data_IF_693617842603
#
_entry.id   IF_693617842603
#
_cell.length_a   1.000
_cell.length_b   1.000
_cell.length_c   1.000
_cell.angle_alpha   90.00
_cell.angle_beta   90.00
_cell.angle_gamma   90.00
#
_symmetry.space_group_name_H-M   'P 1'
#
loop_
_entity.id
_entity.type
_entity.pdbx_description
1 polymer ?
#
# COMPACT_ATOMS: atom_id res chain seq x y z
N UNK A 1 -16.91 13.03 -0.38
CA UNK A 1 -16.26 12.27 0.46
C UNK A 1 -15.15 11.72 -0.25
N UNK A 2 -15.81 10.30 -0.73
CA UNK A 2 -14.94 9.10 -1.96
C UNK A 2 -14.71 9.57 -3.00
N UNK A 3 -15.93 10.60 -3.78
CA UNK A 3 -15.11 11.47 -4.88
C UNK A 3 -14.08 11.79 -5.16
N UNK A 4 -13.64 12.95 -3.62
CA UNK A 4 -13.16 14.08 -3.72
C UNK A 4 -11.78 13.01 -3.77
N UNK A 5 -11.63 12.06 -2.48
CA UNK A 5 -10.30 11.37 -2.33
C UNK A 5 -9.98 10.55 -3.53
N UNK A 6 -10.36 10.49 -4.59
CA UNK A 6 -10.32 9.60 -6.06
C UNK A 6 -9.99 10.69 -6.82
N UNK A 7 -10.79 12.05 -7.40
CA UNK A 7 -10.40 12.61 -7.82
C UNK A 7 -9.14 13.23 -7.65
N UNK A 8 -8.69 13.73 -6.47
CA UNK A 8 -7.59 13.85 -5.65
C UNK A 8 -6.02 13.27 -6.07
N UNK A 9 -6.41 12.30 -5.65
CA UNK A 9 -5.81 11.20 -6.00
C UNK A 9 -4.83 10.94 -7.61
N UNK A 10 -6.18 10.93 -8.67
CA UNK A 10 -6.25 10.95 -10.41
C UNK A 10 -5.71 12.08 -10.76
N UNK A 11 -5.76 13.71 -9.63
CA UNK A 11 -5.16 14.40 -9.99
C UNK A 11 -3.73 14.83 -9.81
N UNK A 12 -3.40 13.67 -8.60
CA UNK A 12 -1.89 13.79 -8.13
C UNK A 12 -1.44 12.85 -9.17
N UNK A 13 -1.55 12.14 -10.13
CA UNK A 13 -1.49 10.50 -10.74
C UNK A 13 -1.05 9.79 -9.95
N UNK A 14 -1.01 9.40 -8.80
CA UNK A 14 -1.42 8.63 -8.06
C UNK A 14 -1.23 6.97 -8.39
N UNK A 15 -2.67 6.97 -9.16
CA UNK A 15 -2.89 6.09 -9.84
C UNK A 15 -3.68 6.14 -11.54
N UNK A 16 -3.97 5.53 -12.42
CA UNK A 16 -4.36 5.72 -14.15
C UNK A 16 -5.62 4.09 -14.07
N UNK A 17 -6.65 4.36 -14.28
CA UNK A 17 -7.35 3.03 -14.84
C UNK A 17 -6.72 2.75 -16.63
N UNK A 18 -6.45 1.33 -16.01
CA UNK A 18 -7.02 0.97 -17.72
C UNK A 18 -7.51 -0.55 -17.52
N UNK A 19 -7.60 -0.98 -18.52
CA UNK A 19 -8.52 -2.04 -19.42
C UNK A 19 -7.63 -3.15 -19.12
N UNK A 20 -7.96 -4.44 -18.91
CA UNK A 20 -7.49 -5.84 -18.31
C UNK A 20 -6.93 -6.43 -19.65
N UNK A 21 -5.70 -6.54 -19.74
CA UNK A 21 -5.20 -7.22 -20.96
C UNK A 21 -4.43 -8.14 -20.55
N UNK A 22 -4.81 -9.63 -20.68
CA UNK A 22 -4.59 -10.68 -20.90
C UNK A 22 -2.99 -11.03 -20.95
N UNK A 23 -2.49 -10.28 -22.34
CA UNK A 23 -0.88 -10.44 -22.56
C UNK A 23 0.11 -9.50 -21.61
N UNK A 24 -0.34 -8.62 -21.04
CA UNK A 24 0.73 -7.58 -20.20
C UNK A 24 0.45 -8.00 -19.03
N UNK A 25 -1.28 -7.97 -18.22
CA UNK A 25 -1.56 -8.45 -17.05
C UNK A 25 -1.80 -9.72 -16.82
N UNK A 26 -1.94 -10.76 -17.08
CA UNK A 26 -1.88 -12.34 -16.83
C UNK A 26 -0.89 -13.15 -16.11
N UNK A 27 0.20 -12.13 -15.87
CA UNK A 27 1.39 -12.71 -14.75
C UNK A 27 1.94 -11.56 -14.00
N UNK A 28 0.89 -10.37 -13.85
CA UNK A 28 0.94 -9.70 -12.98
C UNK A 28 -0.20 -9.92 -11.83
N UNK A 29 0.29 -10.22 -10.32
CA UNK A 29 -0.99 -10.16 -9.11
C UNK A 29 -1.57 -8.62 -9.26
N UNK A 30 -3.14 -9.17 -9.46
CA UNK A 30 -4.01 -8.03 -9.53
C UNK A 30 -4.58 -8.25 -7.66
N UNK A 31 -4.32 -7.13 -7.09
CA UNK A 31 -4.53 -6.36 -5.19
C UNK A 31 -6.17 -6.59 -5.99
N UNK A 32 -6.76 -6.89 -4.48
CA UNK A 32 -7.98 -6.10 -4.13
C UNK A 32 -7.87 -4.45 -3.59
N UNK A 33 -8.84 -3.57 -3.90
CA UNK A 33 -9.12 -2.18 -3.10
C UNK A 33 -10.21 -2.62 -2.30
N UNK A 34 -9.69 -0.82 -1.72
CA UNK A 34 -11.27 -0.51 -1.00
C UNK A 34 -11.38 0.74 -0.44
N UNK A 35 -11.81 1.47 -0.17
CA UNK A 35 -12.51 2.97 0.52
C UNK A 35 -12.23 2.33 1.83
N UNK A 36 -11.26 3.21 2.91
CA UNK A 36 -11.45 3.84 4.64
C UNK A 36 -12.07 4.69 4.40
N UNK A 37 -13.45 4.42 4.90
CA UNK A 37 -13.74 5.80 5.59
C UNK A 37 -13.54 6.20 6.94
N UNK A 38 -13.31 7.59 7.68
CA UNK A 38 -13.67 7.83 9.21
C UNK A 38 -13.48 9.43 8.96
N UNK A 39 -14.02 9.71 10.48
CA UNK A 39 -14.39 11.21 10.92
C UNK A 39 -13.45 11.71 11.94
N UNK A 40 -12.83 12.22 11.43
CA UNK A 40 -11.96 13.32 11.64
C UNK A 40 -12.34 14.37 12.93
N UNK A 41 -11.32 15.32 13.40
CA UNK A 41 -11.92 16.56 13.81
C UNK A 41 -12.90 16.54 14.89
N UNK A 42 -13.35 15.58 15.84
CA UNK A 42 -14.31 15.11 16.61
C UNK A 42 -14.32 16.21 17.57
N UNK A 43 -13.07 16.69 17.92
CA UNK A 43 -13.21 18.24 19.18
C UNK A 43 -13.73 19.79 18.45
N UNK A 44 -13.88 19.57 17.46
CA UNK A 44 -13.92 20.93 16.83
C UNK A 44 -14.89 21.08 15.63
N UNK A 45 -14.58 20.34 14.42
CA UNK A 45 -15.56 20.42 13.29
C UNK A 45 -15.55 18.97 12.73
N UNK A 46 -16.54 18.26 12.94
CA UNK A 46 -16.42 17.07 12.30
C UNK A 46 -16.09 17.10 10.82
N UNK A 47 -15.37 16.05 10.30
CA UNK A 47 -15.40 16.21 8.77
C UNK A 47 -14.88 14.52 8.21
N UNK A 48 -16.08 14.03 7.33
CA UNK A 48 -15.31 12.84 6.84
C UNK A 48 -14.40 12.94 5.59
N UNK A 49 -13.29 11.90 5.75
CA UNK A 49 -12.33 11.33 5.20
C UNK A 49 -12.32 9.91 4.82
N UNK A 50 -12.63 10.48 3.69
CA UNK A 50 -11.97 8.59 2.95
C UNK A 50 -10.28 8.59 2.50
N UNK A 51 -9.90 7.21 1.82
CA UNK A 51 -8.96 6.65 1.89
C UNK A 51 -9.05 5.61 0.56
N UNK A 52 -8.46 5.58 -0.28
CA UNK A 52 -8.25 4.38 -0.94
C UNK A 52 -7.10 3.64 -0.39
N UNK A 53 -7.35 2.28 -0.60
CA UNK A 53 -6.58 1.34 0.14
C UNK A 53 -6.07 -0.06 -0.49
N UNK A 54 -5.06 -0.01 -0.89
CA UNK A 54 -4.82 -1.72 -1.73
C UNK A 54 -4.74 -2.68 -0.65
N UNK A 55 -5.31 -4.19 -0.88
CA UNK A 55 -5.26 -4.76 -0.44
C UNK A 55 -3.98 -5.71 -0.18
N UNK A 56 -2.62 -4.80 0.29
CA UNK A 56 -1.00 -6.03 -0.26
C UNK A 56 -0.98 -6.74 0.96
N UNK A 57 -1.84 -7.58 1.90
CA UNK A 57 -1.14 -8.42 2.93
C UNK A 57 -1.00 -9.41 1.96
N UNK A 58 -1.22 -10.12 1.08
CA UNK A 58 -0.88 -11.52 0.21
C UNK A 58 0.29 -10.93 -0.75
N UNK A 59 0.75 -9.54 -0.54
CA UNK A 59 2.06 -9.42 -1.77
C UNK A 59 3.37 -10.02 -1.00
N UNK A 60 3.57 -10.98 -2.52
CA UNK A 60 4.99 -11.94 -1.78
C UNK A 60 6.41 -11.02 -2.12
N UNK A 61 6.26 -9.94 -2.44
CA UNK A 61 7.31 -9.05 -3.20
C UNK A 61 7.66 -8.78 -1.79
N UNK A 62 6.64 -8.27 -0.90
CA UNK A 62 7.01 -7.36 0.34
C UNK A 62 8.02 -7.94 1.32
N UNK A 63 8.28 -9.41 1.24
CA UNK A 63 9.64 -9.97 1.97
C UNK A 63 11.06 -9.53 2.08
N UNK A 64 11.05 -8.98 0.65
CA UNK A 64 12.59 -8.33 0.41
C UNK A 64 12.37 -6.61 0.53
N UNK A 65 11.49 -5.74 1.10
CA UNK A 65 11.18 -4.42 0.78
C UNK A 65 10.84 -4.71 2.69
N UNK A 66 10.17 -5.44 3.36
CA UNK A 66 10.13 -5.18 4.58
C UNK A 66 11.45 -5.43 4.95
N UNK A 67 12.43 -5.77 5.05
CA UNK A 67 13.68 -5.45 5.44
C UNK A 67 14.36 -4.20 5.98
N UNK A 68 14.06 -3.33 5.45
CA UNK A 68 14.29 -2.29 5.53
C UNK A 68 13.33 -1.71 6.69
N UNK A 69 13.81 -1.47 8.21
CA UNK A 69 12.12 -0.61 8.89
C UNK A 69 13.29 0.68 9.65
N UNK A 70 12.46 1.68 8.87
CA UNK A 70 13.08 3.05 8.83
C UNK A 70 12.76 3.57 10.26
N UNK A 71 11.92 2.97 11.32
CA UNK A 71 11.21 3.31 12.41
C UNK A 71 11.74 2.85 13.37
N UNK A 72 12.56 2.02 14.21
CA UNK A 72 13.24 1.19 14.75
C UNK A 72 14.56 1.32 15.08
N UNK A 73 14.60 2.23 16.52
CA UNK A 73 15.84 3.62 17.16
C UNK A 73 16.78 2.28 17.02
N UNK A 74 18.13 2.91 16.52
CA UNK A 74 19.36 2.30 16.46
C UNK A 74 19.71 1.13 17.47
N UNK A 75 19.33 1.97 18.65
CA UNK A 75 19.98 1.08 19.54
C UNK A 75 18.58 0.18 20.09
N UNK A 76 17.53 -0.52 19.46
CA UNK A 76 16.66 -1.86 19.16
C UNK A 76 16.97 -2.67 18.52
N UNK A 77 17.65 -1.95 17.22
CA UNK A 77 18.44 -2.93 16.07
C UNK A 77 19.62 -3.68 16.52
N UNK A 78 20.24 -2.62 17.28
CA UNK A 78 21.74 -3.97 17.95
C UNK A 78 21.19 -4.63 18.84
N UNK A 79 20.48 -4.16 19.74
CA UNK A 79 19.40 -5.51 20.28
C UNK A 79 19.09 -6.77 19.49
N UNK A 80 18.08 -6.60 18.85
CA UNK A 80 17.44 -7.91 18.12
C UNK A 80 18.99 -8.40 17.18
N UNK A 81 19.64 -7.88 16.43
CA UNK A 81 21.09 -8.30 16.05
C UNK A 81 21.24 -9.47 16.97
N UNK A 82 21.68 -8.92 18.61
CA UNK A 82 22.67 -9.55 19.34
C UNK A 82 21.86 -10.58 19.76
N UNK A 83 20.56 -10.98 20.10
CA UNK A 83 19.79 -11.69 20.38
C UNK A 83 19.14 -12.75 19.29
N UNK A 84 19.47 -12.30 18.09
CA UNK A 84 19.14 -13.27 16.65
C UNK A 84 19.75 -14.47 16.88
N UNK A 85 21.36 -14.52 16.93
CA UNK A 85 21.45 -15.91 16.85
C UNK A 85 21.17 -16.94 17.90
N UNK A 86 20.90 -16.82 18.91
CA UNK A 86 20.10 -17.46 19.92
C UNK A 86 19.22 -17.98 19.71
N UNK A 87 18.21 -17.32 19.10
CA UNK A 87 17.00 -17.02 18.69
C UNK A 87 16.81 -18.24 17.95
N UNK A 88 17.78 -18.11 16.80
CA UNK A 88 17.98 -18.74 15.38
C UNK A 88 18.23 -20.12 15.99
N UNK A 89 19.25 -20.47 16.95
CA UNK A 89 19.49 -21.57 16.99
C UNK A 89 17.92 -22.45 17.96
N UNK A 90 17.21 -21.55 18.67
CA UNK A 90 16.48 -22.54 19.06
C UNK A 90 14.87 -22.59 18.26
N UNK A 91 15.43 -22.67 16.70
CA UNK A 91 14.19 -22.72 15.78
C UNK A 91 13.33 -21.23 15.64
N UNK A 92 13.30 -20.26 16.27
CA UNK A 92 12.79 -19.38 15.91
C UNK A 92 13.50 -18.48 14.70
N UNK A 93 12.61 -17.80 13.91
CA UNK A 93 12.53 -16.64 13.14
C UNK A 93 12.50 -15.37 13.35
N UNK A 94 12.92 -14.31 13.15
CA UNK A 94 13.43 -12.87 13.33
C UNK A 94 12.71 -12.72 12.45
N UNK A 95 11.83 -12.09 12.69
CA UNK A 95 11.11 -11.20 11.36
C UNK A 95 10.79 -9.71 11.98
N UNK A 96 11.04 -8.91 11.30
CA UNK A 96 10.70 -7.24 11.16
C UNK A 96 9.86 -7.29 10.80
N UNK A 97 8.80 -6.50 11.53
CA UNK A 97 7.65 -5.78 11.20
C UNK A 97 7.81 -4.12 11.40
N UNK A 98 7.49 -3.00 10.79
CA UNK A 98 7.45 -1.94 10.58
C UNK A 98 6.07 -2.03 9.93
N UNK A 99 4.46 -1.58 10.15
CA UNK A 99 3.82 -1.37 8.98
C UNK A 99 2.77 0.17 8.89
N UNK A 100 2.90 0.72 8.21
CA UNK A 100 1.82 1.45 7.48
C UNK A 100 1.84 2.99 6.60
N UNK A 101 3.26 3.57 6.77
CA UNK A 101 2.83 4.81 6.33
C UNK A 101 3.09 4.81 4.70
N UNK A 102 2.28 4.97 3.98
CA UNK A 102 2.29 5.55 2.70
C UNK A 102 2.55 6.67 2.58
N UNK A 103 3.40 7.26 2.09
CA UNK A 103 3.29 8.67 1.81
C UNK A 103 2.99 9.52 -0.19
N UNK A 104 1.67 9.65 -0.21
CA UNK A 104 0.82 9.82 -1.11
C UNK A 104 1.12 10.95 -2.06
N UNK A 105 2.11 11.80 -0.74
CA UNK A 105 3.04 13.06 -1.69
C UNK A 105 4.13 12.90 -2.11
N UNK A 106 4.66 11.57 -2.00
CA UNK A 106 6.04 10.97 -2.82
C UNK A 106 5.68 11.47 -4.12
N UNK A 107 6.71 11.87 -4.84
CA UNK A 107 7.11 12.32 -6.14
C UNK A 107 7.53 11.19 -6.83
N UNK A 108 8.33 10.39 -6.36
CA UNK A 108 8.54 9.12 -7.05
C UNK A 108 7.79 7.78 -7.62
N UNK A 109 7.94 7.45 -8.19
CA UNK A 109 7.08 6.22 -8.94
C UNK A 109 7.25 4.80 -8.43
N UNK A 110 6.31 4.24 -8.25
CA UNK A 110 6.73 2.85 -7.60
C UNK A 110 7.34 1.86 -8.86
N UNK A 111 8.31 1.47 -8.37
CA UNK A 111 9.29 0.67 -9.32
C UNK A 111 8.86 -0.92 -9.72
N UNK A 112 7.80 -1.20 -8.66
CA UNK A 112 7.20 -2.56 -9.24
C UNK A 112 5.61 -2.04 -9.82
N UNK A 113 5.39 -2.94 -11.05
CA UNK A 113 3.78 -2.62 -11.38
C UNK A 113 2.54 -2.80 -10.53
N UNK A 114 2.32 -1.91 -10.06
CA UNK A 114 0.90 -2.77 -9.01
C UNK A 114 -0.39 -2.62 -9.75
N UNK A 115 -0.88 -3.52 -10.10
CA UNK A 115 -2.15 -3.38 -10.20
C UNK A 115 -3.64 -3.44 -9.73
N UNK A 116 -4.73 -3.03 -8.96
CA UNK A 116 -5.91 -3.98 -8.42
C UNK A 116 -7.26 -3.70 -8.95
N UNK A 117 -7.86 -4.11 -8.50
CA UNK A 117 -9.32 -4.02 -9.11
C UNK A 117 -9.81 -2.61 -8.48
N UNK A 118 -10.76 -2.24 -9.10
CA UNK A 118 -11.91 -1.46 -8.73
C UNK A 118 -12.13 -1.37 -6.67
N UNK A 119 -12.31 -0.32 -6.47
CA UNK A 119 -13.27 -0.76 -5.20
C UNK A 119 -14.99 -0.66 -5.84
N UNK A 120 -15.77 -1.35 -4.54
CA UNK A 120 -17.10 -1.80 -5.06
C UNK A 120 -17.72 -0.32 -5.47
N UNK A 121 -17.47 0.65 -4.49
CA UNK A 121 -17.84 2.02 -5.23
C UNK A 121 -18.26 2.68 -6.45
N UNK A 122 -16.73 2.43 -6.71
CA UNK A 122 -16.47 2.74 -8.69
C UNK A 122 -16.88 1.89 -9.51
N UNK A 123 -17.12 0.61 -9.43
CA UNK A 123 -17.43 -0.61 -10.49
C UNK A 123 -18.39 -0.47 -11.75
N UNK A 124 -19.31 0.37 -11.00
CA UNK A 124 -20.33 1.12 -11.59
C UNK A 124 -19.95 2.14 -12.79
N UNK A 125 -18.75 2.94 -12.74
CA UNK A 125 -18.54 3.64 -13.38
C UNK A 125 -17.75 3.75 -14.53
N UNK A 126 -17.18 2.42 -14.34
CA UNK A 126 -16.21 2.26 -15.29
C UNK A 126 -16.78 0.52 -15.91
N UNK A 127 -16.20 0.77 -17.33
CA UNK A 127 -16.92 -1.08 -18.02
C UNK A 127 -15.60 -1.97 -17.15
N UNK A 128 -16.54 -3.01 -17.56
CA UNK A 128 -15.91 -4.58 -16.83
C UNK A 128 -14.75 -4.35 -17.46
N UNK A 129 -13.93 -5.05 -16.19
CA UNK A 129 -12.40 -5.30 -16.07
C UNK A 129 -11.22 -4.36 -16.01
N UNK A 130 -11.89 -3.19 -15.77
CA UNK A 130 -10.93 -1.64 -15.52
C UNK A 130 -10.62 -2.29 -14.29
N UNK A 131 -8.93 -2.22 -14.61
CA UNK A 131 -8.20 -2.03 -12.80
C UNK A 131 -7.29 -0.46 -12.68
N UNK A 132 -7.14 -0.35 -11.69
CA UNK A 132 -6.07 0.51 -11.15
C UNK A 132 -4.79 0.46 -10.95
N UNK A 133 -4.16 0.76 -12.05
CA UNK A 133 -2.86 0.56 -12.07
C UNK A 133 -2.15 2.08 -11.33
N UNK A 134 -1.89 1.64 -10.22
CA UNK A 134 -0.93 2.29 -9.10
C UNK A 134 0.72 2.81 -9.68
N UNK A 135 1.04 3.89 -9.72
CA UNK A 135 1.99 4.77 -9.91
C UNK A 135 2.95 5.06 -8.72
N UNK A 136 1.94 5.72 -7.98
CA UNK A 136 2.64 6.40 -6.57
C UNK A 136 2.18 5.58 -5.62
N UNK A 137 3.64 6.20 -4.42
CA UNK A 137 3.06 4.98 -3.41
C UNK A 137 1.44 5.55 -2.67
N UNK A 138 1.01 4.53 -2.34
CA UNK A 138 -0.36 3.97 -2.08
C UNK A 138 -0.53 3.21 -0.54
N UNK A 139 -1.77 3.89 -0.16
CA UNK A 139 -1.62 3.00 1.43
C UNK A 139 -1.69 1.45 1.14
N UNK A 140 -1.16 0.86 2.34
CA UNK A 140 -0.68 -0.70 2.46
C UNK A 140 -0.47 -1.40 0.94
N UNK A 141 0.58 -0.50 0.59
CA UNK A 141 1.41 -0.95 -0.72
C UNK A 141 2.90 -1.27 0.09
N UNK A 142 3.20 -2.18 0.24
CA UNK A 142 4.58 -2.46 1.21
C UNK A 142 5.95 -1.59 0.16
N UNK A 143 5.83 -1.21 -0.95
CA UNK A 143 6.69 -0.41 -1.35
C UNK A 143 6.53 1.08 -1.32
N UNK A 144 5.71 1.67 -0.55
CA UNK A 144 5.06 2.94 -0.22
C UNK A 144 5.78 3.51 0.97
N UNK A 145 6.65 2.41 1.75
CA UNK A 145 7.60 2.86 2.76
C UNK A 145 8.95 3.01 2.32
N UNK A 146 9.95 2.80 1.13
CA UNK A 146 10.56 3.32 0.43
C UNK A 146 10.74 4.69 -0.19
N UNK A 147 10.04 5.54 -0.22
CA UNK A 147 9.50 6.75 -1.24
C UNK A 147 9.58 7.99 -0.29
#
# INVERSE_FOLDING_TARGET
>A
SDDQEISDLVGRGVFKFEQYNEKLHGRIRIFKSRLVREVKGKTTKPYEKSRLVIQGYQDYGKEAILTQSPTIQRCSQRLIMSLAPALIQSGMSVKLRDITQAYPQAQTALKRTILAYLPAELEHQYPRGTLLHVIKPLYRIAEAGVH
#
